data_IF_833171655476
#
_entry.id   IF_833171655476
#
_cell.length_a   1.000
_cell.length_b   1.000
_cell.length_c   1.000
_cell.angle_alpha   90.00
_cell.angle_beta   90.00
_cell.angle_gamma   90.00
#
_symmetry.space_group_name_H-M   'P 1'
#
loop_
_entity.id
_entity.type
_entity.pdbx_description
1 polymer ?
#
# COMPACT_ATOMS: atom_id res chain seq x y z
N UNK A 1 29.47 36.95 -13.66
CA UNK A 1 28.56 37.31 -12.22
C UNK A 1 27.75 35.78 -12.27
N UNK A 2 28.27 35.14 -10.98
CA UNK A 2 27.88 33.79 -10.54
C UNK A 2 26.46 34.37 -10.08
N UNK A 3 25.83 33.78 -10.32
CA UNK A 3 24.01 33.39 -10.39
C UNK A 3 23.60 32.27 -9.29
N UNK A 4 23.75 32.46 -7.93
CA UNK A 4 23.73 31.63 -7.24
C UNK A 4 21.97 30.84 -7.18
N UNK A 5 21.83 29.90 -7.75
CA UNK A 5 20.18 29.39 -7.51
C UNK A 5 20.11 28.85 -6.20
N UNK A 6 18.84 29.60 -5.65
CA UNK A 6 19.06 28.94 -4.79
C UNK A 6 17.99 27.98 -4.37
N UNK A 7 18.72 26.62 -4.35
CA UNK A 7 18.22 25.23 -4.10
C UNK A 7 16.96 25.33 -2.95
N UNK A 8 16.48 26.36 -2.48
CA UNK A 8 15.28 26.57 -1.27
C UNK A 8 13.79 26.75 -1.75
N UNK A 9 14.26 27.61 -2.96
CA UNK A 9 13.31 27.77 -3.80
C UNK A 9 12.59 27.19 -4.85
N UNK A 10 13.32 26.08 -5.28
CA UNK A 10 12.74 24.70 -6.03
C UNK A 10 12.31 23.78 -5.14
N UNK A 11 12.40 24.19 -4.13
CA UNK A 11 11.79 22.91 -2.93
C UNK A 11 10.58 23.29 -2.65
N UNK A 12 9.79 24.36 -2.52
CA UNK A 12 8.61 25.15 -2.10
C UNK A 12 7.77 25.53 -3.04
N UNK A 13 8.24 25.57 -4.99
CA UNK A 13 6.93 25.40 -6.06
C UNK A 13 7.40 24.20 -6.72
N UNK A 14 6.10 23.75 -6.74
CA UNK A 14 6.32 22.91 -8.07
C UNK A 14 6.44 23.22 -9.62
N UNK A 15 7.15 23.94 -9.65
CA UNK A 15 8.01 24.35 -10.95
C UNK A 15 7.73 23.29 -11.65
N UNK A 16 6.91 23.11 -12.52
CA UNK A 16 7.39 22.21 -13.88
C UNK A 16 8.39 21.88 -14.40
N UNK A 17 8.79 21.09 -15.09
CA UNK A 17 9.85 21.01 -15.92
C UNK A 17 9.94 21.71 -17.49
N UNK A 18 8.46 22.09 -17.37
CA UNK A 18 7.84 23.32 -18.79
C UNK A 18 8.64 24.66 -18.09
N UNK A 19 8.20 25.11 -17.18
CA UNK A 19 8.69 26.21 -16.65
C UNK A 19 10.36 26.39 -17.00
N UNK A 20 11.08 25.28 -16.30
CA UNK A 20 12.26 25.30 -16.45
C UNK A 20 13.05 25.37 -17.40
N UNK A 21 11.96 24.80 -18.66
CA UNK A 21 12.87 24.60 -20.14
C UNK A 21 12.28 26.29 -21.23
N UNK A 22 10.94 26.80 -20.19
CA UNK A 22 10.69 28.18 -20.52
C UNK A 22 11.25 29.05 -20.28
N UNK A 23 12.08 29.58 -19.21
CA UNK A 23 13.11 30.37 -18.58
C UNK A 23 14.65 30.10 -18.83
N UNK A 24 15.22 29.39 -19.17
CA UNK A 24 15.98 28.25 -20.21
C UNK A 24 16.09 29.05 -21.41
N UNK A 25 15.05 28.66 -22.33
CA UNK A 25 15.01 29.22 -23.42
C UNK A 25 14.94 30.87 -24.12
N UNK A 26 15.25 31.58 -23.08
CA UNK A 26 15.85 33.16 -22.91
C UNK A 26 16.96 33.48 -22.92
N UNK A 27 17.86 32.43 -22.41
CA UNK A 27 19.25 32.40 -21.86
C UNK A 27 20.06 32.15 -23.36
N UNK A 28 21.08 32.60 -23.70
CA UNK A 28 22.04 31.91 -25.01
C UNK A 28 22.87 31.31 -24.70
N UNK A 29 22.69 30.17 -23.75
CA UNK A 29 23.71 29.31 -23.15
C UNK A 29 22.71 27.63 -23.30
N UNK A 30 22.05 27.53 -24.01
CA UNK A 30 21.64 25.99 -24.20
C UNK A 30 22.85 24.86 -23.63
N UNK A 31 24.13 25.10 -23.78
CA UNK A 31 24.44 23.73 -23.17
C UNK A 31 24.66 24.14 -21.80
N UNK A 32 24.87 24.99 -20.67
CA UNK A 32 24.26 25.24 -19.49
C UNK A 32 23.18 25.19 -19.09
N UNK A 33 22.24 24.62 -19.52
CA UNK A 33 20.70 24.30 -19.57
C UNK A 33 20.52 22.78 -19.65
N UNK A 34 21.35 22.32 -20.69
CA UNK A 34 21.16 20.75 -21.11
C UNK A 34 22.06 20.16 -19.73
N UNK A 35 23.11 20.70 -19.45
CA UNK A 35 23.95 20.01 -18.23
C UNK A 35 23.61 20.11 -17.17
N UNK A 36 22.40 21.29 -16.48
CA UNK A 36 21.52 21.34 -15.41
C UNK A 36 20.40 20.65 -15.40
N UNK A 37 20.28 20.13 -16.32
CA UNK A 37 18.63 19.28 -16.77
C UNK A 37 19.06 17.79 -16.46
N UNK A 38 20.27 17.73 -16.89
CA UNK A 38 21.21 16.33 -17.47
C UNK A 38 21.55 16.03 -15.67
N UNK A 39 22.20 16.88 -14.75
CA UNK A 39 22.27 16.56 -13.46
C UNK A 39 21.19 16.76 -12.57
N UNK A 40 19.94 17.26 -13.06
CA UNK A 40 19.28 17.00 -11.87
C UNK A 40 18.33 15.38 -12.52
N UNK A 41 18.44 14.94 -13.90
CA UNK A 41 18.04 13.62 -13.78
C UNK A 41 18.62 12.85 -13.07
N UNK A 42 20.40 12.70 -13.71
CA UNK A 42 21.04 11.95 -12.56
C UNK A 42 20.87 11.73 -11.25
N UNK A 43 20.52 13.31 -10.76
CA UNK A 43 20.61 13.11 -9.17
C UNK A 43 19.23 12.58 -8.68
N UNK A 44 17.98 12.98 -9.14
CA UNK A 44 16.78 11.90 -9.58
C UNK A 44 16.95 10.43 -9.32
N UNK A 45 17.72 10.07 -10.22
CA UNK A 45 17.85 8.43 -10.81
C UNK A 45 18.56 8.17 -9.81
N UNK A 46 19.63 8.46 -8.79
CA UNK A 46 20.60 8.08 -7.54
C UNK A 46 19.39 8.24 -6.37
N UNK A 47 18.77 9.28 -6.23
CA UNK A 47 17.72 9.22 -4.97
C UNK A 47 16.55 7.89 -5.01
N UNK A 48 16.21 7.92 -6.14
CA UNK A 48 15.56 6.76 -6.65
C UNK A 48 15.58 5.36 -6.32
N UNK A 49 17.14 5.23 -6.91
CA UNK A 49 17.71 3.87 -6.70
C UNK A 49 17.67 3.73 -5.36
N UNK A 50 18.56 4.56 -4.52
CA UNK A 50 19.43 4.96 -3.25
C UNK A 50 17.68 4.21 -1.85
N UNK A 51 16.14 4.90 -2.56
CA UNK A 51 14.82 4.46 -1.93
C UNK A 51 14.62 3.12 -2.21
N UNK A 52 14.86 2.27 -3.63
CA UNK A 52 14.14 1.04 -3.76
C UNK A 52 15.42 0.35 -3.00
N UNK A 53 16.84 0.44 -2.83
CA UNK A 53 18.17 0.01 -2.37
C UNK A 53 17.47 -0.02 -0.57
N UNK A 54 16.90 0.93 -0.11
CA UNK A 54 16.35 0.79 1.53
C UNK A 54 15.51 -0.40 1.44
N UNK A 55 14.37 0.51 0.72
CA UNK A 55 13.34 -0.40 1.00
C UNK A 55 13.22 -2.75 0.63
N UNK A 56 14.50 -2.31 -0.15
CA UNK A 56 14.88 -4.11 -0.83
C UNK A 56 15.63 -4.77 0.64
N UNK A 57 16.57 -3.67 1.84
CA UNK A 57 17.38 -3.87 2.87
C UNK A 57 16.26 -3.92 3.73
N UNK A 58 15.55 -2.73 4.25
CA UNK A 58 14.79 -3.16 5.09
C UNK A 58 13.10 -3.99 5.50
N UNK A 59 12.83 -4.91 4.27
CA UNK A 59 12.06 -5.90 3.90
C UNK A 59 12.75 -6.96 4.01
N UNK A 60 14.20 -7.03 3.68
CA UNK A 60 15.06 -8.51 4.05
C UNK A 60 15.16 -9.05 5.29
N UNK A 61 15.75 -7.68 5.97
CA UNK A 61 15.46 -7.37 7.41
C UNK A 61 13.85 -7.96 8.26
N UNK A 62 13.15 -7.73 7.91
CA UNK A 62 11.97 -7.93 8.59
C UNK A 62 11.42 -8.76 8.31
N UNK A 63 11.65 -9.21 6.93
CA UNK A 63 11.29 -11.09 6.53
C UNK A 63 12.14 -11.94 7.61
N UNK A 64 13.53 -11.68 7.85
CA UNK A 64 14.48 -12.28 8.93
C UNK A 64 14.21 -11.96 10.36
N UNK A 65 12.92 -11.19 10.32
CA UNK A 65 12.39 -10.90 11.85
C UNK A 65 13.13 -9.98 12.55
N UNK A 66 14.30 -9.51 12.21
CA UNK A 66 15.08 -8.11 12.90
C UNK A 66 14.63 -6.88 12.70
N UNK A 67 13.75 -6.62 13.35
CA UNK A 67 12.93 -5.63 13.52
C UNK A 67 13.61 -4.17 13.71
N UNK A 68 14.60 -4.12 14.56
CA UNK A 68 14.86 -2.94 15.25
C UNK A 68 16.16 -2.35 14.20
N UNK A 69 16.74 -3.13 12.80
CA UNK A 69 17.73 -2.81 11.95
C UNK A 69 16.51 -2.56 10.83
N UNK A 70 15.23 -3.12 10.55
CA UNK A 70 14.81 -3.15 9.60
C UNK A 70 13.82 -1.68 9.83
N UNK A 71 13.31 -1.54 10.71
CA UNK A 71 12.49 -0.31 11.10
C UNK A 71 13.23 0.99 10.77
N UNK A 72 14.28 1.85 10.86
CA UNK A 72 15.10 2.64 10.54
C UNK A 72 15.19 2.50 9.38
N UNK A 73 15.59 1.69 8.15
CA UNK A 73 15.40 1.46 6.68
C UNK A 73 14.07 1.65 6.48
N UNK A 74 12.89 1.10 6.54
CA UNK A 74 11.64 1.41 6.35
C UNK A 74 11.33 2.29 6.52
N UNK A 75 11.74 3.22 7.92
CA UNK A 75 11.57 4.55 7.97
C UNK A 75 11.67 5.27 6.88
N UNK A 76 12.99 5.30 6.76
CA UNK A 76 13.16 6.62 5.71
C UNK A 76 12.92 6.12 3.85
N UNK A 77 12.77 5.19 3.62
CA UNK A 77 12.11 4.47 2.42
C UNK A 77 10.47 4.95 2.57
N UNK A 78 9.51 5.09 3.64
CA UNK A 78 8.47 5.66 3.61
C UNK A 78 8.00 6.88 3.26
N UNK A 79 9.40 7.43 4.13
CA UNK A 79 9.24 8.86 4.93
C UNK A 79 9.71 9.54 2.74
N UNK A 80 10.57 9.14 2.53
CA UNK A 80 10.83 9.48 0.70
C UNK A 80 9.40 9.07 -0.19
N UNK A 81 8.42 8.58 0.17
CA UNK A 81 7.20 8.19 -0.93
C UNK A 81 7.28 6.85 -1.16
N UNK A 82 8.20 5.41 -0.81
CA UNK A 82 7.91 4.05 -1.22
C UNK A 82 6.68 3.95 -0.72
N UNK A 83 5.47 3.36 -1.82
CA UNK A 83 4.35 2.90 -1.07
C UNK A 83 4.30 2.04 -0.57
N UNK A 84 5.56 0.83 -0.70
CA UNK A 84 6.03 -0.69 -0.22
C UNK A 84 6.32 -0.64 0.85
N UNK A 85 7.27 0.44 1.16
CA UNK A 85 7.57 0.47 2.45
C UNK A 85 6.97 1.70 3.91
N UNK A 86 6.04 2.45 2.99
CA UNK A 86 4.93 2.67 3.81
C UNK A 86 3.89 2.06 4.51
N UNK A 87 3.36 1.07 3.65
CA UNK A 87 2.89 -0.30 4.37
C UNK A 87 3.70 -1.53 5.22
N UNK A 88 4.68 -1.30 5.28
CA UNK A 88 5.52 -2.30 5.91
C UNK A 88 5.90 -1.56 7.08
N UNK A 89 6.25 0.10 7.44
CA UNK A 89 6.06 1.15 8.07
C UNK A 89 4.64 0.41 9.10
N UNK A 90 3.63 1.14 8.48
CA UNK A 90 2.78 0.68 9.10
C UNK A 90 2.19 -0.84 9.91
N UNK A 91 2.95 -1.74 8.92
CA UNK A 91 2.64 -2.97 10.43
C UNK A 91 3.89 -3.24 11.27
N UNK A 92 5.07 -2.12 11.47
CA UNK A 92 6.00 -2.11 12.52
C UNK A 92 4.93 -1.64 13.64
N UNK A 93 4.49 -0.60 13.19
CA UNK A 93 3.70 0.70 14.42
C UNK A 93 2.42 -0.80 14.70
N UNK A 94 1.69 -1.02 14.07
CA UNK A 94 0.76 -2.04 14.54
C UNK A 94 1.39 -3.14 15.36
N UNK A 95 2.00 -3.74 15.18
CA UNK A 95 2.89 -5.11 15.58
C UNK A 95 3.78 -4.80 16.64
N UNK A 96 3.88 -3.42 17.24
CA UNK A 96 5.19 -2.66 17.80
C UNK A 96 6.62 -3.73 17.30
N UNK A 97 6.94 -3.62 16.09
CA UNK A 97 8.23 -4.29 15.30
C UNK A 97 9.22 -3.38 14.80
N UNK A 98 10.13 -3.45 16.11
CA UNK A 98 11.63 -2.55 16.07
C UNK A 98 11.14 -0.86 16.58
N UNK A 99 9.49 -0.84 17.11
CA UNK A 99 9.15 0.70 17.88
C UNK A 99 8.07 0.02 18.70
N UNK A 100 7.54 1.18 19.53
CA UNK A 100 6.58 0.61 20.26
C UNK A 100 5.54 0.80 19.86
N UNK A 101 4.21 -0.07 19.99
CA UNK A 101 3.13 -0.15 19.18
C UNK A 101 2.22 1.05 19.39
N UNK A 102 1.80 1.73 17.84
CA UNK A 102 0.76 2.84 17.72
C UNK A 102 -0.03 2.95 16.77
N UNK A 103 -1.17 2.55 17.41
CA UNK A 103 -2.02 2.15 16.28
C UNK A 103 -2.71 3.31 15.17
N UNK A 104 -2.76 4.41 16.05
CA UNK A 104 -2.79 5.71 15.03
C UNK A 104 -1.74 6.14 13.74
N UNK A 105 -0.50 6.17 14.47
CA UNK A 105 0.24 5.61 13.48
C UNK A 105 0.21 4.80 12.42
N UNK A 106 0.29 3.77 12.43
CA UNK A 106 -0.03 2.36 11.60
C UNK A 106 -1.14 3.09 10.61
N UNK A 107 -2.47 3.61 11.20
CA UNK A 107 -3.67 4.18 10.15
C UNK A 107 -2.51 4.86 9.32
N UNK A 108 -2.20 6.00 9.92
CA UNK A 108 -1.47 7.08 9.07
C UNK A 108 -0.71 6.57 7.33
N UNK A 109 0.00 5.87 8.24
CA UNK A 109 0.87 5.36 7.06
C UNK A 109 0.28 3.98 6.32
N UNK A 110 -1.18 3.27 6.63
CA UNK A 110 -1.45 2.56 5.47
C UNK A 110 -2.56 3.14 4.64
N UNK A 111 -2.95 4.61 5.13
CA UNK A 111 -3.61 5.49 4.74
C UNK A 111 -2.64 6.01 3.33
N UNK A 112 -1.02 6.92 3.94
CA UNK A 112 -0.74 7.14 2.84
C UNK A 112 -0.01 6.64 1.68
N UNK A 113 0.35 4.90 2.32
CA UNK A 113 -0.23 3.80 0.91
C UNK A 113 -1.02 3.17 0.66
N UNK A 114 -2.10 3.61 0.61
CA UNK A 114 -3.08 3.49 0.00
C UNK A 114 -3.65 4.45 -0.68
N UNK A 115 -3.30 5.66 -0.78
CA UNK A 115 -3.36 6.73 -1.25
C UNK A 115 -2.43 6.65 -2.34
N UNK A 116 -1.93 6.21 -2.95
CA UNK A 116 -0.59 5.88 -3.78
C UNK A 116 -0.78 4.12 -4.54
N UNK A 117 -2.48 3.78 -4.83
CA UNK A 117 -2.90 2.66 -4.95
C UNK A 117 -2.08 1.84 -5.24
N UNK A 118 -1.61 1.24 -3.45
CA UNK A 118 -0.78 -0.06 -3.47
C UNK A 118 -2.01 -0.72 -2.76
N UNK A 119 -2.33 -2.08 -2.94
CA UNK A 119 -3.21 -3.05 -2.67
C UNK A 119 -3.21 -3.78 -1.23
N UNK A 120 -1.95 -3.80 -1.15
CA UNK A 120 -1.75 -4.43 0.14
C UNK A 120 -2.06 -3.16 1.72
N UNK A 121 -1.59 -1.67 1.09
CA UNK A 121 -1.77 -0.64 1.95
C UNK A 121 -3.18 -0.56 1.54
N UNK A 122 -4.01 -0.17 0.83
CA UNK A 122 -5.89 -0.46 0.63
C UNK A 122 -6.35 -1.23 1.28
N UNK A 123 -5.86 -2.80 1.56
CA UNK A 123 -6.35 -3.94 2.40
C UNK A 123 -5.87 -3.73 3.91
N UNK A 124 -4.82 -3.21 4.43
CA UNK A 124 -4.80 -3.04 5.47
C UNK A 124 -5.88 -1.76 5.95
N UNK A 125 -5.79 -0.14 5.15
CA UNK A 125 -6.43 0.29 5.50
C UNK A 125 -7.72 -0.28 6.20
N UNK A 126 -8.31 -0.91 4.77
CA UNK A 126 -9.62 -1.73 5.01
C UNK A 126 -9.93 -2.29 6.77
N UNK A 127 -8.66 -2.84 6.85
CA UNK A 127 -9.07 -3.82 8.54
C UNK A 127 -9.07 -2.63 9.31
N UNK A 128 -8.35 -1.38 9.42
CA UNK A 128 -8.39 -0.50 9.99
C UNK A 128 -9.51 -0.12 10.13
N UNK A 129 -10.72 0.40 9.32
CA UNK A 129 -11.82 0.86 9.26
C UNK A 129 -12.87 -0.03 9.70
N UNK A 130 -12.27 -1.58 9.58
CA UNK A 130 -13.29 -2.50 10.09
C UNK A 130 -13.05 -2.69 11.40
N UNK A 131 -12.11 -3.53 11.93
CA UNK A 131 -11.72 -3.34 13.26
C UNK A 131 -11.67 -2.04 14.57
N UNK A 132 -11.59 -0.83 13.90
CA UNK A 132 -11.47 0.57 14.17
C UNK A 132 -9.83 0.81 15.22
N UNK A 133 -8.82 0.13 13.87
CA UNK A 133 -7.38 0.55 14.51
C UNK A 133 -6.88 1.53 14.03
N UNK A 134 -6.78 2.30 15.14
CA UNK A 134 -6.19 3.90 14.98
C UNK A 134 -7.30 4.83 14.25
N UNK A 135 -8.40 4.46 14.19
CA UNK A 135 -9.49 5.15 14.00
C UNK A 135 -10.68 4.58 14.48
N UNK A 136 -12.27 5.30 14.19
CA UNK A 136 -13.23 4.59 14.30
C UNK A 136 -14.09 3.42 13.51
N UNK A 137 -14.64 2.31 13.83
CA UNK A 137 -15.32 1.73 12.93
C UNK A 137 -15.94 2.14 11.69
N UNK A 138 -15.81 2.31 10.74
CA UNK A 138 -16.56 2.37 9.67
C UNK A 138 -16.42 1.19 8.55
N UNK A 139 -18.11 0.53 8.38
CA UNK A 139 -18.37 -1.18 7.71
C UNK A 139 -18.06 -0.28 6.08
N UNK A 140 -18.95 0.65 5.86
CA UNK A 140 -19.06 1.21 4.31
C UNK A 140 -17.70 1.47 3.98
N UNK A 141 -16.51 2.11 4.82
CA UNK A 141 -15.18 2.71 4.27
C UNK A 141 -14.26 1.52 4.49
N UNK A 142 -14.60 0.38 4.68
CA UNK A 142 -13.89 -1.03 4.81
C UNK A 142 -14.62 -1.32 3.46
N UNK A 143 -15.67 -1.36 3.62
CA UNK A 143 -15.64 -2.03 1.99
C UNK A 143 -15.49 -1.61 0.98
N UNK A 144 -15.29 -0.34 0.70
CA UNK A 144 -14.53 0.44 -0.19
C UNK A 144 -13.30 0.47 -0.18
N UNK A 145 -12.48 0.18 0.71
CA UNK A 145 -11.13 0.14 0.38
C UNK A 145 -11.06 -1.32 0.43
N UNK A 146 -11.45 -2.82 0.82
CA UNK A 146 -11.08 -4.24 0.26
C UNK A 146 -12.11 -4.34 -1.12
N UNK A 147 -12.89 -3.09 -2.17
CA UNK A 147 -12.88 -2.97 -3.69
C UNK A 147 -12.00 -3.10 -4.04
N UNK A 148 -11.27 -1.55 -3.63
CA UNK A 148 -9.78 -0.89 -4.31
C UNK A 148 -9.04 -1.84 -4.64
N UNK A 149 -8.48 -2.97 -3.45
CA UNK A 149 -7.69 -3.41 -3.24
C UNK A 149 -7.83 -4.90 -3.71
N UNK A 150 -9.38 -5.43 -3.47
CA UNK A 150 -9.56 -6.70 -4.75
C UNK A 150 -9.41 -6.37 -6.26
N UNK A 151 -9.91 -4.75 -6.59
CA UNK A 151 -9.34 -4.40 -7.90
C UNK A 151 -7.96 -4.38 -8.71
N UNK A 152 -7.02 -4.24 -7.65
CA UNK A 152 -5.39 -4.49 -7.40
C UNK A 152 -4.94 -6.01 -7.32
N UNK A 153 -5.89 -7.18 -7.17
CA UNK A 153 -5.58 -8.44 -7.64
C UNK A 153 -5.09 -8.80 -6.01
N UNK A 154 -5.49 -8.31 -4.92
CA UNK A 154 -5.06 -8.63 -3.90
C UNK A 154 -6.08 -9.81 -3.42
N UNK A 155 -5.66 -11.05 -3.44
CA UNK A 155 -6.70 -12.07 -2.45
C UNK A 155 -7.44 -11.81 -1.67
N UNK A 156 -6.80 -11.51 -0.08
CA UNK A 156 -7.16 -11.09 0.98
C UNK A 156 -8.82 -10.37 1.02
N UNK A 157 -8.01 -9.34 0.00
CA UNK A 157 -9.23 -8.03 -0.72
C UNK A 157 -10.30 -9.10 -0.70
N UNK A 158 -10.31 -9.86 -1.88
CA UNK A 158 -10.97 -10.35 -2.91
C UNK A 158 -12.22 -10.80 -1.05
N UNK A 159 -11.54 -12.13 -0.86
CA UNK A 159 -12.23 -12.72 0.54
C UNK A 159 -12.82 -12.04 1.11
N UNK A 160 -12.12 -10.49 1.75
CA UNK A 160 -13.21 -9.80 2.71
C UNK A 160 -14.91 -9.19 1.62
N UNK A 161 -14.11 -8.66 0.46
CA UNK A 161 -15.06 -8.28 -0.20
C UNK A 161 -16.25 -9.03 -0.53
N UNK A 162 -15.92 -10.31 -0.45
CA UNK A 162 -16.72 -11.36 -0.66
C UNK A 162 -17.89 -11.70 1.01
N UNK A 163 -17.25 -11.30 1.69
CA UNK A 163 -17.96 -11.82 2.95
C UNK A 163 -18.77 -10.11 3.27
N UNK A 164 -18.48 -9.17 2.80
CA UNK A 164 -19.00 -7.79 3.05
C UNK A 164 -20.44 -8.00 1.61
N UNK A 165 -20.35 -8.32 0.85
CA UNK A 165 -21.63 -8.73 -0.07
C UNK A 165 -22.23 -9.72 0.76
N UNK A 166 -21.80 -11.57 1.72
CA UNK A 166 -22.31 -11.76 1.84
C UNK A 166 -23.15 -11.50 3.13
N UNK A 167 -22.45 -10.67 3.84
CA UNK A 167 -23.63 -10.15 5.14
C UNK A 167 -23.87 -8.89 5.03
N UNK A 168 -23.80 -8.08 4.00
CA UNK A 168 -24.48 -6.90 3.77
C UNK A 168 -23.88 -5.60 4.81
N UNK A 169 -22.24 -6.01 5.36
CA UNK A 169 -21.72 -5.13 5.82
C UNK A 169 -21.02 -4.05 5.22
N UNK A 170 -21.39 -2.75 5.42
CA UNK A 170 -20.68 -1.55 4.70
C UNK A 170 -21.21 -1.57 3.02
N UNK A 171 -22.24 -2.75 2.65
CA UNK A 171 -22.29 -3.02 1.36
C UNK A 171 -23.65 -3.86 1.19
N UNK A 172 -24.57 -3.42 0.15
CA UNK A 172 -26.22 -3.88 -0.13
C UNK A 172 -25.69 -5.28 -0.31
N UNK A 173 -26.50 -6.81 0.53
CA UNK A 173 -26.15 -7.91 0.58
C UNK A 173 -26.26 -8.28 -1.29
N UNK A 174 -25.35 -9.14 -1.39
CA UNK A 174 -25.74 -10.01 -2.99
C UNK A 174 -24.67 -11.09 -2.73
N UNK A 175 -25.71 -12.06 -3.22
CA UNK A 175 -25.12 -13.60 -3.13
C UNK A 175 -24.54 -13.96 -4.27
N UNK A 176 -24.83 -13.50 -5.27
CA UNK A 176 -24.18 -14.02 -6.43
C UNK A 176 -22.71 -12.97 -7.02
N UNK A 177 -22.76 -11.53 -6.26
CA UNK A 177 -21.42 -10.75 -6.10
C UNK A 177 -20.64 -11.60 -5.26
N UNK A 178 -20.60 -12.07 -4.13
CA UNK A 178 -20.18 -12.71 -2.60
C UNK A 178 -19.63 -13.85 -3.55
N UNK A 179 -20.55 -14.60 -4.18
CA UNK A 179 -19.74 -15.95 -4.73
C UNK A 179 -18.59 -15.72 -5.83
N UNK A 180 -18.94 -14.51 -6.92
CA UNK A 180 -18.08 -14.04 -7.93
C UNK A 180 -16.56 -13.64 -7.04
N UNK A 181 -16.58 -12.99 -6.07
CA UNK A 181 -15.18 -12.76 -5.20
C UNK A 181 -14.64 -13.97 -4.45
N UNK A 182 -15.34 -14.60 -3.67
CA UNK A 182 -14.83 -15.79 -3.11
C UNK A 182 -13.97 -16.97 -4.49
N UNK A 183 -14.81 -16.76 -5.67
CA UNK A 183 -13.99 -17.74 -6.82
C UNK A 183 -12.91 -17.11 -6.81
N UNK A 184 -12.64 -15.21 -7.56
CA UNK A 184 -11.95 -14.71 -7.49
C UNK A 184 -10.39 -15.15 -6.49
N UNK A 185 -11.21 -15.10 -5.08
CA UNK A 185 -10.19 -14.81 -4.13
C UNK A 185 -9.32 -16.31 -4.13
N UNK A 186 -10.00 -17.40 -3.99
CA UNK A 186 -9.55 -18.91 -4.08
C UNK A 186 -8.68 -19.40 -5.21
N UNK A 187 -8.72 -18.39 -6.91
CA UNK A 187 -8.28 -18.59 -7.63
C UNK A 187 -7.22 -17.73 -7.83
N UNK A 188 -6.84 -16.91 -6.58
CA UNK A 188 -5.98 -16.29 -7.36
C UNK A 188 -4.17 -16.79 -6.81
N UNK A 189 -3.47 -17.06 -7.73
CA UNK A 189 -2.49 -17.40 -7.89
C UNK A 189 -1.77 -16.96 -6.70
N UNK A 190 -1.70 -15.54 -5.99
CA UNK A 190 -0.59 -14.84 -4.72
C UNK A 190 -0.59 -15.65 -3.46
N UNK A 191 -2.57 -16.04 -3.32
CA UNK A 191 -2.93 -15.93 -2.26
C UNK A 191 -3.80 -17.13 -2.05
N UNK A 192 -4.43 -17.68 -2.91
CA UNK A 192 -6.02 -18.37 -3.11
C UNK A 192 -5.51 -19.87 -1.96
N UNK A 193 -4.70 -20.24 -2.59
CA UNK A 193 -4.10 -21.51 -1.68
C UNK A 193 -4.34 -21.36 -0.47
N UNK A 194 -3.80 -20.45 0.34
CA UNK A 194 -3.98 -20.14 1.70
C UNK A 194 -5.54 -19.64 2.10
N UNK A 195 -6.18 -18.99 1.50
CA UNK A 195 -7.28 -18.57 1.74
C UNK A 195 -8.48 -20.11 1.77
N UNK A 196 -7.99 -20.76 0.74
CA UNK A 196 -8.80 -21.81 0.59
C UNK A 196 -8.39 -22.87 1.83
N UNK A 197 -7.23 -23.19 2.23
CA UNK A 197 -7.26 -23.71 3.17
C UNK A 197 -7.66 -23.25 4.90
N UNK A 198 -7.54 -22.06 4.60
CA UNK A 198 -8.10 -21.40 5.99
C UNK A 198 -9.55 -21.58 5.81
N UNK A 199 -10.52 -21.46 4.95
CA UNK A 199 -11.97 -21.48 4.74
C UNK A 199 -11.80 -23.24 4.86
N UNK A 200 -11.28 -24.13 4.44
CA UNK A 200 -11.57 -25.20 4.99
C UNK A 200 -11.19 -25.94 6.24
N UNK A 201 -10.17 -25.50 7.00
CA UNK A 201 -9.88 -25.66 8.00
C UNK A 201 -10.97 -25.49 8.96
N UNK A 202 -11.73 -23.89 8.73
CA UNK A 202 -12.59 -23.46 9.76
C UNK A 202 -13.74 -24.29 9.11
N UNK A 203 -14.14 -24.48 8.25
CA UNK A 203 -15.34 -25.69 7.65
C UNK A 203 -15.20 -26.88 8.69
N UNK A 204 -14.08 -27.33 8.94
CA UNK A 204 -13.68 -28.66 9.75
C UNK A 204 -14.27 -28.42 10.80
N UNK A 205 -13.58 -27.17 11.47
CA UNK A 205 -14.00 -27.18 13.27
C UNK A 205 -15.63 -26.39 13.28
N UNK A 206 -16.44 -26.68 12.26
CA UNK A 206 -17.88 -26.65 12.08
C UNK A 206 -18.30 -25.28 11.93
N UNK A 207 -17.34 -24.33 11.04
CA UNK A 207 -18.03 -22.63 11.01
C UNK A 207 -18.79 -22.54 9.57
N UNK A 208 -20.26 -22.33 10.04
CA UNK A 208 -21.00 -22.52 9.23
C UNK A 208 -20.88 -21.40 8.19
N UNK A 209 -20.62 -20.12 8.61
CA UNK A 209 -19.76 -18.75 7.23
C UNK A 209 -18.78 -19.82 6.29
N UNK A 210 -17.71 -20.37 6.88
CA UNK A 210 -16.93 -21.39 6.33
C UNK A 210 -17.47 -22.18 4.93
N UNK A 211 -18.40 -23.12 5.85
CA UNK A 211 -19.14 -24.00 5.16
C UNK A 211 -19.55 -23.24 3.99
N UNK A 212 -20.61 -22.64 3.94
CA UNK A 212 -21.49 -21.27 3.12
C UNK A 212 -20.58 -20.76 1.87
N UNK A 213 -19.49 -20.32 2.09
CA UNK A 213 -18.57 -19.70 1.55
C UNK A 213 -18.09 -21.16 0.90
N UNK A 214 -17.45 -22.05 1.09
CA UNK A 214 -17.32 -22.92 0.52
C UNK A 214 -18.35 -23.47 -0.68
N UNK A 215 -19.58 -23.49 -0.41
CA UNK A 215 -20.46 -23.79 -1.29
C UNK A 215 -21.15 -22.97 -2.37
N UNK A 216 -20.70 -21.70 -1.90
CA UNK A 216 -20.91 -20.38 -2.43
C UNK A 216 -20.02 -20.45 -3.78
N UNK A 217 -18.50 -20.33 -3.50
CA UNK A 217 -17.44 -20.49 -4.22
C UNK A 217 -17.86 -22.24 -5.13
N UNK A 218 -18.38 -23.07 -5.22
CA UNK A 218 -18.47 -24.31 -5.82
C UNK A 218 -17.37 -25.36 -5.40
N UNK A 219 -16.90 -25.19 -4.55
CA UNK A 219 -15.67 -25.90 -3.99
C UNK A 219 -16.33 -27.01 -2.94
N UNK A 220 -16.03 -28.69 -3.44
CA UNK A 220 -16.27 -29.49 -2.85
C UNK A 220 -15.26 -29.80 -1.48
#
# INVERSE_FOLDING_TARGET
MSIAINTNFLKKNQFSIVTCIRLLSSAKNYQLAFVTILMMMVSMGTNAQNVNQLFKEGKALYEAKNYDQAFPKLKVAAEKGDKKAQYRLGRCYEKGRGVAKDEALAFQWYTKSALKDYPKGQYALGMCYKDGIGTAKDPKKAAEYFAKAAQGDNADAQYQLGKCYMKGKGITADQKKAASWFKKAIANEKGGKDILAKIRKKASEGDDNAKAILKLAGVK
#
